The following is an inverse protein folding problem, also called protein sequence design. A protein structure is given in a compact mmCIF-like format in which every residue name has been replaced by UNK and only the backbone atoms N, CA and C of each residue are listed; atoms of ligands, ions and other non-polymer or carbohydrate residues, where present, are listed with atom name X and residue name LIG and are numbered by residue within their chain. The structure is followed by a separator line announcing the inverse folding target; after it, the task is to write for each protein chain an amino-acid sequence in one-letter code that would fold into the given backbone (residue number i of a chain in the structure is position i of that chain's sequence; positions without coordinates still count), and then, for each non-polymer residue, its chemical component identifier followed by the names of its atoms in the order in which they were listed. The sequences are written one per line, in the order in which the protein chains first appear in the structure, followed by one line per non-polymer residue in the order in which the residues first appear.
data_IF_068993365204
#
_entry.id   IF_068993365204
#
_cell.length_a   1.000
_cell.length_b   1.000
_cell.length_c   1.000
_cell.angle_alpha   90.00
_cell.angle_beta   90.00
_cell.angle_gamma   90.00
#
_symmetry.space_group_name_H-M   'P 1'
#
loop_
_entity.id
_entity.type
_entity.pdbx_description
1 polymer ?
#
# COMPACT_ATOMS: atom_id res chain seq x y z
N UNK A 1 0.66 -23.13 -30.64
CA UNK A 1 1.68 -22.01 -30.74
C UNK A 1 3.02 -22.44 -29.51
N UNK A 2 4.37 -22.26 -30.65
CA UNK A 2 5.88 -22.84 -29.91
C UNK A 2 5.98 -22.16 -28.93
N UNK A 3 6.76 -21.86 -27.74
CA UNK A 3 7.76 -21.32 -27.25
C UNK A 3 8.32 -19.84 -27.94
N UNK A 4 8.88 -19.86 -29.10
CA UNK A 4 9.15 -19.12 -29.86
C UNK A 4 8.18 -18.11 -30.26
N UNK A 5 7.44 -18.67 -31.11
CA UNK A 5 6.11 -17.95 -31.27
C UNK A 5 5.37 -17.14 -30.72
N UNK A 6 5.18 -17.67 -29.34
CA UNK A 6 4.72 -16.88 -28.06
C UNK A 6 5.69 -15.83 -27.14
N UNK A 7 6.84 -15.97 -27.77
CA UNK A 7 8.17 -14.80 -27.65
C UNK A 7 8.09 -13.33 -28.18
N UNK A 8 7.77 -14.41 -30.10
CA UNK A 8 7.63 -13.26 -31.10
C UNK A 8 6.39 -12.52 -30.79
N UNK A 9 5.28 -13.04 -30.81
CA UNK A 9 3.83 -12.31 -30.51
C UNK A 9 4.15 -11.23 -29.32
N UNK A 10 4.56 -12.05 -27.81
CA UNK A 10 4.72 -10.71 -26.94
C UNK A 10 5.93 -9.71 -27.16
N UNK A 11 6.57 -10.29 -27.89
CA UNK A 11 7.78 -8.89 -28.30
C UNK A 11 7.62 -7.45 -29.23
N UNK A 12 6.16 -7.81 -29.90
CA UNK A 12 5.52 -6.86 -30.83
C UNK A 12 4.00 -6.34 -30.10
N UNK A 13 3.47 -7.14 -28.91
CA UNK A 13 2.79 -6.30 -28.36
C UNK A 13 3.08 -4.92 -27.60
N UNK A 14 2.10 -3.53 -27.95
CA UNK A 14 1.80 -2.53 -27.66
C UNK A 14 2.02 -2.24 -26.16
N UNK A 15 3.08 -1.83 -25.48
CA UNK A 15 3.09 -1.24 -24.10
C UNK A 15 2.46 0.29 -23.95
N UNK A 16 2.40 1.01 -25.07
CA UNK A 16 1.75 1.80 -24.99
C UNK A 16 0.55 1.76 -24.90
N UNK A 17 -0.34 2.33 -23.83
CA UNK A 17 -1.89 2.39 -23.77
C UNK A 17 -2.26 3.61 -24.75
N UNK A 18 -3.43 3.32 -25.71
CA UNK A 18 -4.00 4.81 -26.47
C UNK A 18 -4.41 5.68 -25.42
N UNK A 19 -4.86 6.69 -25.66
CA UNK A 19 -5.95 7.79 -25.39
C UNK A 19 -7.40 7.14 -24.88
N UNK A 20 -7.59 6.63 -25.94
CA UNK A 20 -9.30 5.99 -25.78
C UNK A 20 -9.53 5.30 -24.78
N UNK A 21 -7.90 4.49 -24.73
CA UNK A 21 -8.21 3.73 -23.02
C UNK A 21 -7.94 4.05 -22.02
N UNK A 22 -6.88 4.92 -21.62
CA UNK A 22 -6.74 5.97 -21.08
C UNK A 22 -6.52 7.34 -21.06
N UNK A 23 -7.72 7.80 -21.05
CA UNK A 23 -7.90 9.67 -21.29
C UNK A 23 -6.98 10.23 -19.97
N UNK A 24 -7.01 11.47 -19.78
CA UNK A 24 -5.58 12.25 -19.17
C UNK A 24 -6.76 12.43 -18.14
N UNK A 25 -6.28 12.03 -17.01
CA UNK A 25 -7.06 11.65 -15.53
C UNK A 25 -6.25 13.17 -14.70
N UNK A 26 -8.32 13.98 -13.97
CA UNK A 26 -8.21 14.88 -13.27
C UNK A 26 -7.23 14.53 -11.72
N UNK A 27 -6.84 14.76 -10.84
CA UNK A 27 -6.69 14.77 -9.45
C UNK A 27 -7.74 13.90 -8.65
N UNK A 28 -9.02 14.20 -8.96
CA UNK A 28 -9.83 13.40 -7.99
C UNK A 28 -9.96 11.76 -8.82
N UNK A 29 -9.65 11.13 -9.66
CA UNK A 29 -9.23 10.11 -9.93
C UNK A 29 -7.60 9.29 -9.81
N UNK A 30 -6.76 10.24 -9.71
CA UNK A 30 -5.70 10.02 -9.66
C UNK A 30 -4.87 9.97 -8.26
N UNK A 31 -5.68 10.47 -7.51
CA UNK A 31 -4.91 10.87 -5.91
C UNK A 31 -5.29 9.24 -5.26
N UNK A 32 -6.23 9.04 -5.62
CA UNK A 32 -7.52 8.19 -4.73
C UNK A 32 -6.35 6.97 -5.22
N UNK A 33 -6.35 6.39 -6.43
CA UNK A 33 -5.90 5.72 -7.00
C UNK A 33 -4.25 5.08 -6.50
N UNK A 34 -3.55 6.61 -6.72
CA UNK A 34 -2.01 6.10 -6.12
C UNK A 34 -1.95 5.85 -4.89
N UNK A 35 -2.58 6.80 -3.69
CA UNK A 35 -2.98 6.33 -2.47
C UNK A 35 -3.06 4.92 -2.31
N UNK A 36 -4.17 4.26 -3.05
CA UNK A 36 -4.67 2.90 -2.60
C UNK A 36 -3.56 2.07 -2.98
N UNK A 37 -2.73 2.42 -3.91
CA UNK A 37 -1.91 1.05 -4.61
C UNK A 37 -0.58 1.59 -3.96
N UNK A 38 -0.33 2.87 -3.27
CA UNK A 38 0.90 2.83 -2.61
C UNK A 38 0.86 2.15 -1.32
N UNK A 39 -0.46 2.18 -0.34
CA UNK A 39 -1.25 1.57 0.79
C UNK A 39 -0.35 0.41 1.09
N UNK A 40 -0.82 -0.54 -0.09
CA UNK A 40 -1.07 -1.90 -0.44
C UNK A 40 0.33 -2.42 -0.90
N UNK A 41 1.10 -1.51 -1.64
CA UNK A 41 2.53 -1.96 -1.89
C UNK A 41 3.53 -1.81 -0.87
N UNK A 42 3.21 -1.09 0.33
CA UNK A 42 4.00 -0.79 1.34
C UNK A 42 3.33 -1.36 2.87
N UNK A 43 2.11 -1.95 2.60
CA UNK A 43 1.55 -2.71 3.41
C UNK A 43 2.36 -4.25 3.58
N UNK A 44 2.26 -4.69 2.21
CA UNK A 44 2.93 -5.83 1.72
C UNK A 44 4.48 -6.13 1.78
N UNK A 45 5.04 -5.30 1.71
CA UNK A 45 6.25 -5.12 2.15
C UNK A 45 6.66 -4.84 2.99
N UNK A 46 5.66 -4.52 4.16
CA UNK A 46 6.27 -4.31 5.61
C UNK A 46 5.86 -5.86 6.22
N UNK A 47 5.10 -6.65 5.57
CA UNK A 47 4.80 -8.39 6.19
C UNK A 47 5.77 -8.81 5.86
N UNK A 48 6.57 -9.01 4.75
CA UNK A 48 7.12 -9.34 3.91
C UNK A 48 6.92 -10.56 3.13
N UNK A 49 5.19 -10.11 2.52
CA UNK A 49 4.84 -10.93 1.27
C UNK A 49 5.16 -10.57 0.23
N UNK A 50 5.53 -11.62 -0.84
CA UNK A 50 5.34 -10.73 -1.90
C UNK A 50 4.00 -10.13 -2.54
N UNK A 51 3.67 -8.98 -3.34
CA UNK A 51 3.03 -8.62 -4.00
C UNK A 51 3.23 -7.68 -5.34
N UNK A 52 3.00 -8.03 -6.07
CA UNK A 52 2.97 -7.08 -7.53
C UNK A 52 2.01 -6.13 -7.50
N UNK A 53 1.54 -5.01 -7.45
CA UNK A 53 0.63 -3.74 -7.44
C UNK A 53 1.39 -3.05 -8.59
N UNK A 54 0.51 -3.02 -9.60
CA UNK A 54 0.35 -1.60 -10.29
C UNK A 54 -1.04 -0.75 -10.73
N UNK A 55 -0.71 0.47 -11.31
CA UNK A 55 -1.49 1.31 -11.83
C UNK A 55 -1.58 1.23 -13.44
N UNK A 56 -2.99 1.38 -13.76
CA UNK A 56 -2.79 1.70 -15.40
C UNK A 56 -1.69 0.56 -16.30
N UNK A 57 -1.48 -0.21 -15.89
CA UNK A 57 -0.38 -1.15 -16.76
C UNK A 57 -1.46 -1.94 -17.55
N UNK A 58 -1.20 -1.77 -19.12
CA UNK A 58 -1.76 -2.79 -20.14
C UNK A 58 -1.69 -4.34 -19.37
N UNK A 59 -2.70 -4.59 -19.91
CA UNK A 59 -2.70 -6.44 -19.60
C UNK A 59 -3.47 -7.32 -20.62
N UNK A 60 -2.90 -8.22 -21.06
CA UNK A 60 -2.87 -9.32 -22.07
C UNK A 60 -3.56 -10.62 -21.40
N UNK A 61 -5.03 -10.88 -21.95
CA UNK A 61 -5.13 -12.42 -21.27
C UNK A 61 -5.24 -13.23 -22.78
N UNK A 62 -5.03 -14.38 -22.91
CA UNK A 62 -5.08 -15.03 -23.89
C UNK A 62 -7.14 -14.73 -24.82
N UNK A 63 -7.37 -14.37 -26.25
CA UNK A 63 -8.41 -14.16 -26.63
C UNK A 63 -9.12 -13.11 -25.84
N UNK A 64 -8.79 -11.94 -25.28
CA UNK A 64 -9.15 -10.70 -24.87
C UNK A 64 -8.74 -9.42 -25.26
N UNK A 65 -9.72 -8.92 -25.52
CA UNK A 65 -9.13 -7.28 -26.08
C UNK A 65 -8.15 -6.67 -24.77
N UNK A 66 -6.88 -5.81 -24.87
CA UNK A 66 -6.00 -5.24 -23.58
C UNK A 66 -6.76 -4.35 -23.42
N UNK A 67 -7.04 -3.91 -22.00
CA UNK A 67 -7.29 -3.52 -21.12
C UNK A 67 -6.56 -2.94 -20.16
N UNK A 68 -6.67 -1.64 -19.16
CA UNK A 68 -5.82 -1.26 -18.33
C UNK A 68 -7.11 -0.70 -16.92
N UNK A 69 -6.67 -1.54 -15.99
CA UNK A 69 -7.19 -1.48 -14.88
C UNK A 69 -6.65 -0.58 -14.17
N UNK A 70 -7.52 0.22 -13.17
CA UNK A 70 -6.27 1.39 -12.89
C UNK A 70 -5.73 1.04 -11.74
N UNK A 71 -6.31 -0.21 -10.73
CA UNK A 71 -4.87 -0.85 -9.76
C UNK A 71 -5.40 -2.54 -10.28
N UNK A 72 -4.45 -3.06 -10.38
CA UNK A 72 -4.10 -4.42 -10.48
C UNK A 72 -3.09 -4.87 -9.66
N UNK A 73 -3.41 -6.10 -9.15
CA UNK A 73 -2.63 -6.66 -7.86
C UNK A 73 -2.84 -8.30 -8.28
N UNK A 74 -1.39 -8.24 -7.94
CA UNK A 74 -0.84 -10.34 -8.31
C UNK A 74 -0.26 -10.53 -7.13
N UNK A 75 -0.24 -11.36 -6.00
CA UNK A 75 0.15 -11.99 -5.17
C UNK A 75 1.24 -13.08 -5.64
N UNK A 76 2.18 -13.13 -4.64
CA UNK A 76 3.41 -14.20 -4.89
C UNK A 76 3.82 -14.45 -5.92
N UNK A 77 4.54 -13.02 -6.72
CA UNK A 77 4.90 -13.06 -7.93
C UNK A 77 6.09 -12.21 -7.27
N UNK A 78 7.34 -11.86 -8.31
CA UNK A 78 8.79 -10.89 -7.88
C UNK A 78 7.96 -9.47 -8.47
N UNK A 79 8.41 -8.12 -7.47
CA UNK A 79 7.25 -7.26 -8.02
C UNK A 79 8.90 -6.28 -9.03
N UNK A 80 9.45 -6.76 -10.03
CA UNK A 80 10.00 -6.35 -10.73
C UNK A 80 9.65 -5.44 -11.60
N UNK A 81 9.72 -4.11 -12.11
CA UNK A 81 9.11 -3.19 -13.24
C UNK A 81 8.75 -3.84 -14.02
N UNK A 82 7.11 -3.79 -14.90
CA UNK A 82 6.85 -4.40 -16.39
C UNK A 82 6.50 -3.52 -16.41
N UNK A 83 6.42 -3.10 -18.13
CA UNK A 83 5.75 -2.35 -19.24
C UNK A 83 4.28 -2.66 -19.61
N UNK A 84 3.69 -4.49 -19.15
CA UNK A 84 2.57 -5.03 -19.54
C UNK A 84 2.90 -5.74 -18.61
N UNK A 85 1.35 -6.33 -18.16
CA UNK A 85 0.93 -7.67 -17.25
C UNK A 85 0.41 -8.90 -18.70
N UNK A 86 0.99 -9.98 -18.97
CA UNK A 86 0.69 -11.16 -20.05
C UNK A 86 0.80 -11.87 -19.38
N UNK A 87 -0.61 -12.66 -19.40
CA UNK A 87 -0.78 -13.95 -18.50
C UNK A 87 -0.08 -14.57 -18.92
N UNK A 88 0.11 -15.06 -19.95
CA UNK A 88 0.58 -16.56 -21.25
C UNK A 88 2.26 -16.27 -20.55
N UNK A 89 2.66 -15.10 -20.94
CA UNK A 89 4.24 -15.15 -20.12
C UNK A 89 4.50 -15.18 -18.65
N UNK A 90 3.95 -14.29 -18.03
CA UNK A 90 3.87 -14.33 -16.40
C UNK A 90 3.36 -15.96 -15.73
N UNK A 91 2.62 -16.60 -16.56
CA UNK A 91 2.02 -17.82 -16.23
C UNK A 91 1.03 -17.69 -15.11
N UNK A 92 0.27 -16.07 -14.72
CA UNK A 92 -0.21 -16.30 -13.96
C UNK A 92 -1.15 -15.26 -14.02
N UNK A 93 -2.56 -15.06 -13.93
CA UNK A 93 -3.60 -13.88 -13.80
C UNK A 93 -3.23 -13.18 -12.78
N UNK A 94 -4.83 -11.59 -13.08
CA UNK A 94 -4.42 -10.80 -11.63
C UNK A 94 -5.31 -11.66 -10.84
N UNK A 95 -4.92 -11.07 -10.10
CA UNK A 95 -5.53 -11.63 -8.48
C UNK A 95 -6.79 -10.96 -7.67
N UNK A 96 -6.49 -9.41 -8.37
CA UNK A 96 -7.36 -8.58 -7.97
C UNK A 96 -7.25 -7.34 -8.78
N UNK A 97 -8.42 -6.78 -9.19
CA UNK A 97 -8.93 -5.29 -9.48
C UNK A 97 -9.26 -4.44 -8.67
N UNK A 98 -9.33 -3.32 -8.84
CA UNK A 98 -9.98 -2.24 -8.39
C UNK A 98 -9.81 -1.10 -9.28
N UNK A 99 -10.77 -0.59 -9.44
CA UNK A 99 -11.48 0.70 -10.70
C UNK A 99 -12.13 1.58 -9.30
N UNK A 100 -11.70 2.87 -9.83
CA UNK A 100 -11.91 4.13 -9.17
C UNK A 100 -12.98 4.95 -10.16
N UNK A 101 -14.39 4.62 -9.84
CA UNK A 101 -15.47 5.61 -11.02
C UNK A 101 -15.19 6.91 -10.01
N UNK A 102 -14.81 8.00 -10.76
CA UNK A 102 -15.32 9.06 -10.37
C UNK A 102 -16.43 9.77 -11.20
N UNK A 103 -16.71 9.53 -12.14
CA UNK A 103 -17.71 10.29 -12.89
C UNK A 103 -18.07 9.51 -14.46
N UNK A 104 -18.88 10.05 -15.28
CA UNK A 104 -19.23 9.67 -17.05
C UNK A 104 -19.94 8.29 -16.91
N UNK A 105 -20.00 7.42 -17.77
CA UNK A 105 -20.77 6.03 -17.66
C UNK A 105 -20.32 5.08 -16.84
N UNK A 106 -20.80 4.71 -15.63
CA UNK A 106 -21.39 3.73 -14.94
C UNK A 106 -20.63 2.54 -15.56
N UNK A 107 -21.51 2.55 -16.87
CA UNK A 107 -21.63 0.74 -17.78
C UNK A 107 -20.61 -0.03 -17.25
N UNK A 108 -18.85 0.85 -17.50
CA UNK A 108 -17.50 -0.05 -18.05
C UNK A 108 -17.80 -0.40 -16.53
N UNK A 109 -17.61 0.22 -15.39
CA UNK A 109 -17.57 -0.25 -14.08
C UNK A 109 -18.29 -0.95 -13.42
N UNK A 110 -19.44 -1.05 -13.64
CA UNK A 110 -20.67 -1.53 -12.44
C UNK A 110 -21.02 -2.94 -13.63
N UNK A 111 -21.38 -2.67 -15.07
CA UNK A 111 -21.67 -3.89 -15.78
C UNK A 111 -20.74 -4.18 -16.77
N UNK A 112 -19.90 -3.68 -17.59
CA UNK A 112 -18.85 -4.25 -18.64
C UNK A 112 -17.49 -5.22 -17.86
N UNK A 113 -17.30 -4.45 -16.93
CA UNK A 113 -15.89 -5.14 -16.21
C UNK A 113 -16.51 -5.96 -15.07
N UNK A 114 -17.49 -5.96 -14.71
CA UNK A 114 -17.99 -7.01 -13.96
C UNK A 114 -18.22 -8.30 -14.13
N UNK A 115 -18.47 -8.43 -16.19
CA UNK A 115 -18.79 -9.44 -16.67
C UNK A 115 -17.63 -10.22 -17.47
N UNK A 116 -16.45 -8.61 -17.75
CA UNK A 116 -15.40 -9.24 -18.47
C UNK A 116 -14.04 -10.10 -17.53
N UNK A 117 -14.02 -9.41 -15.99
CA UNK A 117 -13.49 -9.80 -15.39
C UNK A 117 -13.40 -10.76 -14.33
N UNK A 118 -14.72 -12.00 -14.20
CA UNK A 118 -15.61 -12.64 -14.10
C UNK A 118 -15.04 -14.12 -14.92
N UNK A 119 -15.52 -13.62 -16.49
CA UNK A 119 -15.03 -14.27 -17.29
C UNK A 119 -13.49 -14.37 -17.53
N UNK A 120 -12.80 -14.22 -17.29
CA UNK A 120 -11.04 -13.96 -17.27
C UNK A 120 -10.43 -14.38 -15.75
N UNK A 121 -11.75 -15.16 -14.70
CA UNK A 121 -10.96 -15.68 -13.59
C UNK A 121 -10.48 -14.66 -12.89
N UNK A 122 -10.73 -13.62 -12.97
CA UNK A 122 -10.19 -12.83 -11.80
C UNK A 122 -10.67 -12.82 -9.94
N UNK A 123 -9.81 -13.20 -9.40
CA UNK A 123 -10.74 -13.92 -8.19
C UNK A 123 -11.52 -12.87 -7.17
N UNK A 124 -10.91 -11.65 -7.40
CA UNK A 124 -11.79 -10.49 -6.64
C UNK A 124 -11.56 -9.26 -7.59
N UNK A 125 -13.14 -8.42 -7.38
CA UNK A 125 -13.29 -7.03 -8.41
C UNK A 125 -13.86 -6.29 -6.85
N UNK A 126 -13.00 -4.88 -6.79
CA UNK A 126 -14.01 -3.79 -6.11
C UNK A 126 -13.88 -2.22 -7.10
N UNK A 127 -15.04 -1.61 -7.01
CA UNK A 127 -15.20 -0.83 -7.29
C UNK A 127 -15.20 0.61 -6.49
N UNK A 128 -14.45 1.45 -6.40
CA UNK A 128 -14.10 2.32 -5.66
C UNK A 128 -14.76 3.79 -6.25
N UNK A 129 -16.13 3.47 -5.58
CA UNK A 129 -17.02 4.62 -6.53
C UNK A 129 -17.42 5.99 -5.84
N UNK A 130 -16.50 7.29 -6.00
CA UNK A 130 -16.74 8.42 -5.39
C UNK A 130 -17.87 9.42 -5.48
N UNK A 131 -18.33 9.34 -6.50
CA UNK A 131 -19.54 9.37 -7.06
C UNK A 131 -20.72 9.24 -5.74
N UNK A 132 -20.99 7.32 -5.91
CA UNK A 132 -22.05 7.37 -5.01
C UNK A 132 -21.62 7.05 -3.82
N UNK A 133 -20.17 7.27 -3.29
CA UNK A 133 -19.48 7.51 -1.58
C UNK A 133 -19.74 6.10 -1.20
N UNK A 134 -19.21 5.21 -2.17
CA UNK A 134 -19.45 3.87 -1.61
C UNK A 134 -18.44 3.04 -2.20
N UNK A 135 -18.11 1.69 -1.30
CA UNK A 135 -17.21 0.69 -1.92
C UNK A 135 -18.25 -0.53 -2.51
N UNK A 136 -17.90 -0.87 -3.58
CA UNK A 136 -17.78 -2.46 -4.15
C UNK A 136 -17.57 -3.14 -4.17
N UNK A 137 -17.84 -4.33 -3.74
CA UNK A 137 -17.07 -6.11 -3.90
C UNK A 137 -17.59 -7.18 -4.33
N UNK A 138 -16.83 -7.53 -5.21
CA UNK A 138 -17.21 -8.66 -6.21
C UNK A 138 -16.28 -9.90 -5.65
N UNK A 139 -16.69 -10.90 -5.92
CA UNK A 139 -15.93 -12.52 -5.90
C UNK A 139 -16.27 -13.19 -6.41
N UNK A 140 -15.42 -14.39 -7.13
CA UNK A 140 -15.60 -15.26 -8.08
C UNK A 140 -15.58 -16.55 -7.37
N UNK A 141 -16.64 -17.23 -6.79
CA UNK A 141 -17.09 -18.04 -6.24
C UNK A 141 -16.42 -19.57 -7.36
N UNK A 142 -15.54 -20.62 -5.96
CA UNK A 142 -15.16 -22.02 -7.19
C UNK A 142 -16.23 -21.92 -8.08
N UNK A 143 -15.90 -22.29 -9.30
CA UNK A 143 -16.58 -23.35 -10.71
C UNK A 143 -17.55 -21.77 -11.11
N UNK A 144 -17.27 -21.22 -10.51
CA UNK A 144 -18.58 -20.22 -11.08
C UNK A 144 -18.05 -18.92 -12.38
N UNK A 145 -18.14 -18.79 -13.41
CA UNK A 145 -17.69 -17.85 -14.37
C UNK A 145 -18.82 -16.83 -13.73
N UNK A 146 -19.78 -16.21 -12.70
CA UNK A 146 -20.37 -14.88 -12.38
C UNK A 146 -19.67 -14.55 -11.21
N UNK A 147 -19.39 -13.11 -11.20
CA UNK A 147 -19.42 -12.79 -9.66
C UNK A 147 -20.49 -12.97 -8.28
N UNK A 148 -20.12 -13.08 -7.40
CA UNK A 148 -21.37 -12.91 -6.27
C UNK A 148 -20.77 -11.71 -5.82
N UNK A 149 -22.02 -10.67 -5.39
CA UNK A 149 -21.09 -9.77 -4.38
C UNK A 149 -20.91 -9.60 -3.29
N UNK A 150 -19.84 -9.30 -2.93
CA UNK A 150 -19.42 -9.25 -1.46
C UNK A 150 -20.18 -8.75 -0.60
N UNK A 151 -20.78 -8.94 0.24
CA UNK A 151 -21.71 -8.18 1.47
C UNK A 151 -21.22 -7.48 2.68
N UNK A 152 -21.05 -6.79 2.83
CA UNK A 152 -20.12 -5.86 4.20
C UNK A 152 -20.38 -6.17 5.28
N UNK A 153 -20.00 -6.42 6.06
CA UNK A 153 -19.56 -6.73 7.61
C UNK A 153 -19.36 -5.79 8.39
N UNK A 154 -19.84 -4.88 9.09
CA UNK A 154 -19.19 -4.25 9.66
C UNK A 154 -19.19 -2.92 9.12
N UNK A 155 -19.87 -2.50 7.72
CA UNK A 155 -19.59 -1.38 6.90
C UNK A 155 -18.03 -1.82 5.92
N UNK A 156 -17.48 -2.94 6.44
CA UNK A 156 -16.27 -3.23 5.92
C UNK A 156 -16.76 -4.41 4.35
N UNK A 157 -16.12 -4.48 3.59
CA UNK A 157 -15.74 -5.68 2.78
C UNK A 157 -14.29 -6.74 2.85
N UNK A 158 -14.44 -7.29 2.92
CA UNK A 158 -13.40 -8.35 3.13
C UNK A 158 -12.85 -8.86 1.99
N UNK A 159 -11.58 -8.82 1.16
CA UNK A 159 -10.64 -9.31 0.64
C UNK A 159 -10.54 -10.67 1.01
N UNK A 160 -10.97 -11.53 0.68
CA UNK A 160 -9.61 -13.08 0.91
C UNK A 160 -8.37 -12.98 -0.31
N UNK A 161 -8.45 -12.34 -1.08
CA UNK A 161 -7.10 -12.16 -1.61
C UNK A 161 -6.85 -11.68 -0.83
N UNK A 162 -6.21 -10.24 -0.99
CA UNK A 162 -5.14 -9.34 0.14
C UNK A 162 -5.65 -9.86 1.34
N UNK A 163 -6.37 -10.54 2.17
CA UNK A 163 -6.69 -10.90 3.30
C UNK A 163 -6.83 -9.53 4.42
N UNK A 164 -7.47 -8.19 3.79
CA UNK A 164 -7.72 -7.17 4.48
C UNK A 164 -9.35 -6.78 4.16
N UNK A 165 -10.36 -6.04 4.99
CA UNK A 165 -10.92 -5.46 4.85
C UNK A 165 -11.15 -4.02 4.34
N UNK A 166 -11.68 -3.98 3.38
CA UNK A 166 -11.90 -2.55 2.54
C UNK A 166 -13.00 -1.11 2.91
N UNK A 167 -12.89 -0.31 3.23
CA UNK A 167 -14.01 0.16 3.81
C UNK A 167 -13.37 1.35 2.73
N UNK A 168 -14.86 2.70 3.05
CA UNK A 168 -14.33 4.17 2.54
C UNK A 168 -14.59 5.07 3.81
N UNK A 169 -13.51 5.99 3.92
CA UNK A 169 -13.39 7.10 4.60
C UNK A 169 -12.60 8.21 4.77
N UNK A 170 -13.55 9.11 4.92
CA UNK A 170 -13.16 10.44 4.53
C UNK A 170 -13.00 10.74 3.04
N UNK A 171 -13.87 10.08 2.25
CA UNK A 171 -13.52 9.69 0.82
C UNK A 171 -12.59 9.17 -0.18
N UNK A 172 -11.73 8.43 0.57
CA UNK A 172 -10.52 7.38 0.55
C UNK A 172 -11.36 6.11 0.63
N UNK A 173 -10.58 5.59 -0.29
CA UNK A 173 -10.34 4.02 -0.55
C UNK A 173 -9.57 3.49 1.23
N UNK A 174 -9.89 3.06 2.50
CA UNK A 174 -9.23 2.77 3.41
C UNK A 174 -9.17 1.10 3.70
N UNK A 175 -7.60 0.44 3.70
CA UNK A 175 -7.52 -0.93 3.88
C UNK A 175 -7.40 -0.86 5.91
N UNK A 176 -7.79 -2.50 6.19
CA UNK A 176 -7.46 -2.49 7.71
C UNK A 176 -7.29 -4.23 7.58
N UNK A 177 -6.50 -4.34 8.13
CA UNK A 177 -5.94 -5.50 8.74
C UNK A 177 -6.29 -5.73 10.69
N UNK A 178 -7.42 -6.47 10.09
CA UNK A 178 -8.07 -7.12 11.06
C UNK A 178 -8.58 -5.63 11.85
N UNK A 179 -8.15 -4.74 13.42
CA UNK A 179 -8.94 -3.63 13.45
C UNK A 179 -7.83 -2.44 13.02
N UNK A 180 -6.62 -2.54 13.08
CA UNK A 180 -5.88 -1.40 12.62
C UNK A 180 -5.75 -1.15 10.82
N UNK A 181 -5.91 0.19 11.22
CA UNK A 181 -6.06 0.98 9.69
C UNK A 181 -4.76 0.51 8.79
N UNK A 182 -4.37 0.01 7.75
CA UNK A 182 -3.32 0.35 6.76
C UNK A 182 -3.14 1.90 6.72
N UNK A 183 -1.84 2.31 6.96
CA UNK A 183 -1.45 3.93 6.56
C UNK A 183 -1.15 4.04 5.63
N UNK A 184 -1.68 5.26 4.94
CA UNK A 184 -1.20 5.68 3.53
C UNK A 184 0.22 6.44 3.92
N UNK A 185 1.03 6.98 2.70
CA UNK A 185 2.68 6.82 2.82
C UNK A 185 2.33 8.29 3.66
N UNK A 186 1.86 9.60 3.61
CA UNK A 186 1.56 10.50 4.26
C UNK A 186 1.94 10.28 5.98
N UNK A 187 0.85 9.67 6.30
CA UNK A 187 0.30 9.12 7.91
C UNK A 187 1.88 8.17 8.40
N UNK A 188 2.27 7.17 7.49
CA UNK A 188 3.89 7.09 7.82
C UNK A 188 4.41 7.95 8.21
N UNK A 189 5.13 8.79 7.13
CA UNK A 189 6.02 9.84 7.06
C UNK A 189 5.88 10.74 8.56
N UNK A 190 4.66 11.16 8.74
CA UNK A 190 3.85 12.23 9.76
C UNK A 190 4.14 11.28 11.19
N UNK A 191 3.93 9.98 11.17
CA UNK A 191 4.34 9.30 12.47
C UNK A 191 5.70 9.13 12.75
N UNK A 192 6.58 8.70 11.85
CA UNK A 192 8.15 8.79 11.85
C UNK A 192 8.56 10.05 12.27
N UNK A 193 8.22 11.37 11.55
CA UNK A 193 8.77 12.66 11.94
C UNK A 193 8.27 12.81 13.50
N UNK A 194 7.55 12.15 14.09
CA UNK A 194 6.92 12.46 15.30
C UNK A 194 7.80 11.58 16.08
N UNK A 195 8.00 10.47 15.98
CA UNK A 195 9.06 9.25 17.01
C UNK A 195 10.61 9.92 16.78
N UNK A 196 11.13 10.32 15.48
CA UNK A 196 12.11 11.14 15.22
C UNK A 196 12.43 12.67 16.34
N UNK A 197 11.18 13.12 16.42
CA UNK A 197 11.27 14.55 17.32
C UNK A 197 10.90 14.03 18.71
N UNK A 198 10.15 12.81 18.93
CA UNK A 198 10.46 12.34 20.37
C UNK A 198 11.41 12.06 20.68
N UNK A 199 12.59 11.52 20.24
CA UNK A 199 13.71 10.72 20.16
C UNK A 199 14.70 11.77 20.29
N UNK A 200 15.00 12.92 19.50
CA UNK A 200 15.50 13.96 19.60
C UNK A 200 15.22 14.56 21.11
N UNK A 201 14.53 14.84 21.71
CA UNK A 201 14.17 15.79 22.95
C UNK A 201 14.29 14.54 23.94
N UNK A 202 14.03 13.60 23.85
CA UNK A 202 14.80 12.64 25.12
C UNK A 202 16.27 12.99 25.37
N UNK A 203 17.06 11.93 24.10
CA UNK A 203 18.51 12.27 23.97
C UNK A 203 18.96 13.68 24.62
N UNK A 204 18.03 14.90 24.30
CA UNK A 204 18.58 16.09 24.77
C UNK A 204 18.08 16.53 26.20
N UNK A 205 17.19 15.81 27.02
CA UNK A 205 17.09 15.73 28.40
C UNK A 205 17.83 14.64 28.93
N UNK A 206 18.29 13.55 28.18
CA UNK A 206 19.38 12.82 29.02
C UNK A 206 20.90 13.42 28.46
N UNK A 207 21.15 13.99 28.25
CA UNK A 207 22.45 14.96 28.00
C UNK A 207 22.54 16.32 28.87
N UNK A 208 21.80 17.00 29.50
CA UNK A 208 21.19 17.44 29.95
C UNK A 208 21.19 17.16 31.78
N UNK A 209 20.68 15.89 32.29
CA UNK A 209 20.86 15.18 32.95
C UNK A 209 22.37 14.69 33.32
N UNK A 210 23.21 14.19 32.55
CA UNK A 210 24.16 13.83 32.20
C UNK A 210 25.37 15.08 32.86
N UNK A 211 25.26 16.13 31.78
CA UNK A 211 26.21 17.58 32.31
C UNK A 211 25.52 17.94 33.69
N UNK A 212 24.38 17.95 34.14
CA UNK A 212 24.25 18.35 35.80
C UNK A 212 24.56 17.05 36.68
N UNK A 213 24.32 15.71 36.40
CA UNK A 213 25.59 14.53 37.35
C UNK A 213 26.48 15.52 37.27
N UNK A 214 27.46 15.29 35.67
CA UNK A 214 28.79 15.71 35.48
C UNK A 214 29.26 16.93 36.94
N UNK A 215 28.53 17.85 36.65
CA UNK A 215 29.00 19.15 37.54
C UNK A 215 28.84 18.89 38.85
N UNK A 216 27.80 18.24 39.66
CA UNK A 216 27.49 17.89 40.40
C UNK A 216 28.71 16.97 41.38
N UNK A 217 28.75 16.12 40.47
CA UNK A 217 30.25 15.35 41.16
C UNK A 217 31.64 15.92 41.12
N UNK A 218 31.85 17.22 40.04
CA UNK A 218 32.62 17.82 40.23
C UNK A 218 33.23 18.50 41.87
N UNK A 219 31.67 18.94 42.04
CA UNK A 219 31.45 19.76 42.86
C UNK A 219 31.50 18.97 44.29
N UNK A 220 31.06 17.88 44.18
CA UNK A 220 31.66 17.07 45.74
C UNK A 220 33.20 16.40 45.61
N UNK A 221 33.61 16.25 44.35
CA UNK A 221 35.08 15.67 44.35
C UNK A 221 36.08 16.85 44.96
N UNK A 222 35.73 18.33 44.86
CA UNK A 222 36.16 19.42 45.42
C UNK A 222 36.17 19.85 46.48
N UNK A 223 34.84 19.38 47.17
CA UNK A 223 34.46 19.48 48.88
C UNK A 223 35.09 18.17 49.77
N UNK A 224 35.38 16.86 49.00
CA UNK A 224 35.75 16.41 49.69
C UNK A 224 37.74 16.29 49.67
N UNK A 225 38.19 16.80 48.78
CA UNK A 225 39.38 17.33 48.70
C UNK A 225 40.01 18.04 49.86
N UNK A 226 39.08 19.68 49.44
CA UNK A 226 39.05 20.43 50.73
C UNK A 226 39.00 19.72 52.48
N UNK A 227 38.24 19.61 52.59
CA UNK A 227 37.61 17.92 53.53
C UNK A 227 39.31 17.71 54.15
N UNK A 228 39.55 17.16 53.21
CA UNK A 228 40.83 16.36 53.15
C UNK A 228 42.11 17.05 53.99
N UNK A 229 42.21 18.02 53.23
CA UNK A 229 43.16 19.06 53.53
C UNK A 229 43.18 19.46 55.04
N UNK A 230 41.91 20.18 55.21
CA UNK A 230 41.36 20.76 56.76
C UNK A 230 41.67 18.85 58.06
N UNK A 231 41.36 18.37 57.31
CA UNK A 231 41.60 17.19 57.97
C UNK A 231 42.85 16.92 58.58
N UNK A 232 43.70 16.95 57.17
CA UNK A 232 45.26 16.68 57.62
C UNK A 232 45.86 17.95 58.24
N UNK A 233 45.34 19.04 58.19
CA UNK A 233 45.85 20.24 59.28
C UNK A 233 45.59 20.02 60.66
N UNK A 234 45.17 19.52 60.86
CA UNK A 234 44.00 19.02 62.24
C UNK A 234 44.79 17.96 62.82
N UNK A 235 45.69 17.29 62.27
CA UNK A 235 46.17 16.21 62.41
C UNK A 235 47.39 16.27 62.83
N UNK A 236 48.34 17.17 62.11
CA UNK A 236 49.35 17.97 61.84
C UNK A 236 49.51 18.59 63.49
N UNK A 237 48.41 19.24 64.41
CA UNK A 237 48.40 20.12 65.24
C UNK A 237 48.56 19.13 66.67
#
# INVERSE_FOLDING_TARGET
MTKEEREQVVAVLPAEVPLELHPPEGDEHRVPKERARNALDEFFRTIGRRIYVSSELATYYPNESRFCPDILAVLDVDSHQRSSWITSQEGKGLDLVIEVHVGGSATKDFETNVVRYARLGIPEYFIFDRVGVRVLGYRLEPSSSTYARIVPQGGRLTSHVLGLDLTLESGMLRFYYGTAPVLFLEELVGKLNGMVTDLVEARDRALQRAEEQAQRAEEQAREIESLRAQLAELRAR
#
